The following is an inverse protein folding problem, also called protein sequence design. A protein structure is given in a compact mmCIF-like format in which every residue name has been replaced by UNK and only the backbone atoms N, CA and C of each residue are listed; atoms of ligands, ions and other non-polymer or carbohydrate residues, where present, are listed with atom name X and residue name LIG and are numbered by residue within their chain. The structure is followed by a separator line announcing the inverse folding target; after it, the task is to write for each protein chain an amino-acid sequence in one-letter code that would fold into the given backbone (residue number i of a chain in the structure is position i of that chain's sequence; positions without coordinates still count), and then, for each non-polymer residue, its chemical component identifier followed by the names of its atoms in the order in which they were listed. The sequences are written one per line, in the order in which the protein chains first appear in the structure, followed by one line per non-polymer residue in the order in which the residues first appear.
data_IF_668205678388
#
_entry.id   IF_668205678388
#
_cell.length_a   1.000
_cell.length_b   1.000
_cell.length_c   1.000
_cell.angle_alpha   90.00
_cell.angle_beta   90.00
_cell.angle_gamma   90.00
#
_symmetry.space_group_name_H-M   'P 1'
#
loop_
_entity.id
_entity.type
_entity.pdbx_description
1 polymer ?
#
# COMPACT_ATOMS: atom_id res chain seq x y z
N UNK A 1 41.54 9.45 -12.23
CA UNK A 1 40.91 9.11 -11.22
C UNK A 1 39.85 9.12 -11.99
N UNK A 2 39.33 7.64 -12.19
CA UNK A 2 37.98 7.13 -12.58
C UNK A 2 36.68 7.83 -11.76
N UNK A 3 36.02 8.78 -12.41
CA UNK A 3 34.87 9.33 -11.26
C UNK A 3 34.03 8.17 -11.20
N UNK A 4 34.16 8.11 -9.89
CA UNK A 4 32.76 6.57 -9.90
C UNK A 4 31.54 6.95 -9.70
N UNK A 5 30.71 6.79 -10.92
CA UNK A 5 29.33 6.48 -11.69
C UNK A 5 28.77 6.03 -10.46
N UNK A 6 27.94 7.43 -10.36
CA UNK A 6 26.78 7.11 -9.00
C UNK A 6 25.69 6.15 -9.60
N UNK A 7 25.38 5.27 -9.08
CA UNK A 7 24.25 4.28 -8.81
C UNK A 7 22.83 5.44 -8.88
N UNK A 8 22.29 4.87 -10.18
CA UNK A 8 20.61 4.96 -10.65
C UNK A 8 19.25 4.23 -10.06
N UNK A 9 19.23 4.47 -8.74
CA UNK A 9 18.29 3.82 -8.40
C UNK A 9 16.94 4.29 -8.47
N UNK A 10 15.98 4.00 -9.34
CA UNK A 10 14.42 3.91 -9.59
C UNK A 10 13.64 4.08 -8.28
N UNK A 11 12.37 4.39 -7.81
CA UNK A 11 11.54 4.26 -7.05
C UNK A 11 10.25 4.80 -7.73
N UNK A 12 9.58 3.43 -7.83
CA UNK A 12 8.26 3.56 -8.44
C UNK A 12 7.14 3.16 -7.23
N UNK A 13 6.48 4.13 -7.76
CA UNK A 13 5.39 4.50 -6.66
C UNK A 13 4.07 5.46 -6.76
N UNK A 14 3.04 4.91 -6.74
CA UNK A 14 1.62 5.42 -6.99
C UNK A 14 1.59 6.42 -6.06
N UNK A 15 1.31 7.80 -6.99
CA UNK A 15 1.25 8.97 -5.69
C UNK A 15 2.21 9.62 -5.02
N UNK A 16 2.54 10.79 -5.27
CA UNK A 16 3.73 11.47 -4.38
C UNK A 16 2.57 12.33 -2.96
N UNK A 17 1.95 12.92 -3.10
CA UNK A 17 0.76 13.56 -2.49
C UNK A 17 0.30 13.12 -1.42
N UNK A 18 0.38 11.56 -0.97
CA UNK A 18 -0.37 11.05 0.05
C UNK A 18 0.95 11.01 1.13
N UNK A 19 0.44 10.93 2.97
CA UNK A 19 1.08 10.80 3.46
C UNK A 19 2.16 10.05 3.38
N UNK A 20 1.39 8.43 3.28
CA UNK A 20 2.62 7.17 2.79
C UNK A 20 3.19 6.85 2.13
N UNK A 21 3.62 7.81 0.88
CA UNK A 21 4.30 7.73 -0.58
C UNK A 21 5.20 8.84 0.39
N UNK A 22 4.78 9.86 0.91
CA UNK A 22 5.60 10.94 1.67
C UNK A 22 6.71 10.60 2.44
N UNK A 23 6.23 9.56 3.14
CA UNK A 23 7.13 9.07 4.20
C UNK A 23 8.35 7.80 3.73
N UNK A 24 7.90 6.93 2.54
CA UNK A 24 8.73 6.35 1.94
C UNK A 24 9.62 7.02 0.94
N UNK A 25 9.31 8.30 0.73
CA UNK A 25 10.04 9.12 -0.21
C UNK A 25 10.84 10.08 0.57
N UNK A 26 10.65 10.29 2.02
CA UNK A 26 11.66 10.85 3.29
C UNK A 26 12.88 9.76 3.38
N UNK A 27 12.78 8.69 3.43
CA UNK A 27 13.53 7.63 3.99
C UNK A 27 13.76 7.11 2.57
N UNK A 28 13.81 7.20 1.30
CA UNK A 28 14.56 6.75 0.50
C UNK A 28 15.52 7.72 0.24
N UNK A 29 15.17 9.25 -0.05
CA UNK A 29 16.20 10.52 -0.15
C UNK A 29 17.49 10.38 0.81
N UNK A 30 16.58 10.05 2.36
CA UNK A 30 18.18 10.18 3.27
C UNK A 30 19.00 9.03 2.97
N UNK A 31 18.72 7.56 2.51
CA UNK A 31 19.63 6.62 2.34
C UNK A 31 20.03 6.64 0.84
N UNK A 32 19.67 7.42 0.00
CA UNK A 32 20.09 8.26 -1.23
C UNK A 32 21.22 8.90 -1.18
N UNK A 33 21.47 9.90 -0.30
CA UNK A 33 22.47 11.09 0.35
C UNK A 33 23.09 10.29 1.07
N UNK A 34 22.64 9.16 1.88
CA UNK A 34 23.90 8.52 2.57
C UNK A 34 24.59 7.92 2.07
N UNK A 35 23.80 6.83 0.68
CA UNK A 35 24.42 5.77 0.10
C UNK A 35 25.29 6.56 -1.30
N UNK A 36 25.47 7.65 -1.69
CA UNK A 36 25.61 8.71 -2.50
C UNK A 36 25.46 8.12 -3.78
N UNK A 37 24.21 7.80 -3.65
CA UNK A 37 23.44 7.52 -5.51
C UNK A 37 22.56 8.62 -5.55
N UNK A 38 22.45 8.57 -7.16
CA UNK A 38 20.61 9.18 -7.55
C UNK A 38 19.66 8.47 -7.57
N UNK A 39 18.59 8.77 -6.86
CA UNK A 39 17.00 8.62 -6.80
C UNK A 39 16.14 8.96 -7.81
N UNK A 40 15.77 8.48 -8.66
CA UNK A 40 15.30 8.83 -9.60
C UNK A 40 13.60 8.57 -9.18
N UNK A 41 12.70 9.30 -8.83
CA UNK A 41 11.02 9.36 -8.27
C UNK A 41 10.25 8.75 -10.16
N UNK A 42 9.50 7.92 -10.15
CA UNK A 42 8.48 7.11 -10.98
C UNK A 42 7.26 7.13 -11.19
N UNK A 43 6.43 8.27 -10.30
CA UNK A 43 5.58 8.60 -9.80
C UNK A 43 4.15 8.21 -10.77
N UNK A 44 3.72 6.90 -11.08
CA UNK A 44 2.75 6.83 -11.71
C UNK A 44 1.43 6.61 -11.27
N UNK A 45 0.62 5.84 -11.99
CA UNK A 45 -0.86 5.62 -10.83
C UNK A 45 -0.41 4.20 -10.85
N UNK A 46 -1.97 3.69 -9.66
CA UNK A 46 -1.71 2.26 -9.37
C UNK A 46 -2.61 1.41 -11.20
N UNK A 47 -1.90 0.44 -11.39
CA UNK A 47 -2.09 -0.03 -12.91
C UNK A 47 -3.79 -0.59 -12.47
N UNK A 48 -4.25 -0.37 -13.43
CA UNK A 48 -5.91 -0.06 -13.94
C UNK A 48 -6.36 0.39 -13.02
N UNK A 49 -6.59 1.38 -12.34
CA UNK A 49 -6.91 2.20 -10.76
C UNK A 49 -8.52 2.88 -12.07
N UNK A 50 -9.04 2.82 -11.67
CA UNK A 50 -10.12 3.52 -12.05
C UNK A 50 -10.65 4.48 -10.50
N UNK A 51 -10.12 5.74 -10.99
CA UNK A 51 -10.60 6.74 -9.70
C UNK A 51 -12.06 7.28 -10.06
N UNK A 52 -12.42 7.77 -8.82
CA UNK A 52 -13.98 8.28 -8.61
C UNK A 52 -14.38 9.32 -9.39
N UNK A 53 -13.30 10.00 -10.54
CA UNK A 53 -14.18 10.83 -11.66
C UNK A 53 -13.43 10.17 -13.17
N UNK A 54 -14.41 9.64 -13.06
CA UNK A 54 -14.67 8.81 -14.31
C UNK A 54 -14.45 9.91 -15.91
N UNK A 55 -14.52 11.16 -15.82
CA UNK A 55 -14.09 11.97 -17.28
C UNK A 55 -12.83 12.36 -17.09
N UNK A 56 -11.96 11.87 -15.90
CA UNK A 56 -10.12 12.10 -16.04
C UNK A 56 -9.43 10.65 -16.13
N UNK A 57 -10.03 9.93 -15.24
CA UNK A 57 -9.33 8.88 -14.70
C UNK A 57 -9.19 7.79 -16.10
N UNK A 58 -10.37 7.96 -17.43
CA UNK A 58 -9.95 7.72 -18.33
C UNK A 58 -8.26 7.84 -19.07
N UNK A 59 -7.75 8.83 -18.72
CA UNK A 59 -6.40 8.77 -19.25
C UNK A 59 -5.54 8.77 -18.37
N UNK A 60 -5.97 7.97 -17.12
CA UNK A 60 -4.71 8.04 -16.05
C UNK A 60 -3.57 6.81 -16.73
N UNK A 61 -3.99 6.16 -17.34
CA UNK A 61 -2.73 5.22 -17.87
C UNK A 61 -1.51 6.12 -18.63
N UNK A 62 -1.94 7.87 -19.05
CA UNK A 62 -0.63 8.14 -19.21
C UNK A 62 0.39 8.72 -18.42
N UNK A 63 0.18 8.93 -16.88
CA UNK A 63 0.27 8.67 -15.82
C UNK A 63 1.93 7.80 -16.13
N UNK A 64 0.99 6.39 -16.45
CA UNK A 64 2.05 4.85 -16.42
C UNK A 64 2.79 5.19 -17.54
N UNK A 65 2.90 6.16 -18.50
CA UNK A 65 4.41 5.80 -19.59
C UNK A 65 5.61 6.04 -18.90
N UNK A 66 5.54 6.99 -17.82
CA UNK A 66 6.78 7.22 -17.07
C UNK A 66 7.52 5.76 -16.51
N UNK A 67 7.06 4.35 -16.60
CA UNK A 67 7.21 3.53 -16.47
C UNK A 67 8.10 2.89 -17.40
N UNK A 68 7.51 2.90 -18.62
CA UNK A 68 8.63 3.03 -19.85
C UNK A 68 9.99 3.52 -20.11
N UNK A 69 10.28 4.50 -19.02
CA UNK A 69 11.24 4.93 -18.33
C UNK A 69 12.61 3.38 -18.16
N UNK A 70 11.91 3.03 -17.42
CA UNK A 70 12.93 1.55 -16.46
C UNK A 70 13.37 1.16 -17.58
N UNK A 71 14.78 1.23 -17.35
CA UNK A 71 15.26 -0.16 -18.36
C UNK A 71 16.76 0.02 -17.86
N UNK A 72 17.74 -1.15 -17.89
CA UNK A 72 19.08 -1.30 -17.85
C UNK A 72 20.24 0.21 -18.25
N UNK A 73 19.57 0.05 -19.21
CA UNK A 73 20.11 1.96 -19.53
C UNK A 73 20.35 3.13 -19.43
N UNK A 74 18.96 3.05 -18.11
CA UNK A 74 18.49 4.12 -17.80
C UNK A 74 19.08 4.02 -15.76
N UNK A 75 18.52 2.79 -15.23
CA UNK A 75 18.66 2.56 -13.77
C UNK A 75 20.01 1.71 -13.83
N UNK A 76 20.36 1.64 -12.79
CA UNK A 76 20.61 0.22 -12.05
C UNK A 76 20.63 -0.58 -11.02
N UNK A 77 19.50 0.14 -10.80
CA UNK A 77 18.15 -1.00 -9.65
C UNK A 77 16.83 -0.27 -9.59
N UNK A 78 15.60 -1.11 -9.24
CA UNK A 78 14.21 -0.55 -9.17
C UNK A 78 13.95 -0.97 -7.99
N UNK A 79 13.69 0.32 -6.74
CA UNK A 79 12.49 -0.09 -5.88
C UNK A 79 10.93 0.10 -6.60
N UNK A 80 10.16 -0.95 -5.85
CA UNK A 80 8.82 -1.13 -6.49
C UNK A 80 7.73 -0.96 -5.24
N UNK A 81 7.20 -0.34 -4.84
CA UNK A 81 6.00 -0.06 -3.88
C UNK A 81 4.31 -0.84 -4.34
N UNK A 82 4.83 -2.47 -4.39
CA UNK A 82 3.74 -3.22 -5.01
C UNK A 82 2.53 -2.55 -4.54
N UNK A 83 2.45 -3.01 -3.07
CA UNK A 83 0.71 -2.44 -2.53
C UNK A 83 0.52 -0.99 -2.95
N UNK A 84 1.41 -0.20 -3.94
CA UNK A 84 0.56 0.87 -4.48
C UNK A 84 0.19 0.90 -5.65
N UNK A 85 1.58 0.80 -6.51
CA UNK A 85 1.25 0.27 -7.64
C UNK A 85 0.32 -0.98 -8.27
N UNK A 86 0.09 -1.81 -7.29
CA UNK A 86 -0.49 -3.37 -7.84
C UNK A 86 -1.76 -3.23 -7.15
N UNK A 87 -2.33 -2.35 -6.40
CA UNK A 87 -3.74 -2.40 -5.80
C UNK A 87 -5.11 -3.05 -6.41
N UNK A 88 -4.84 -2.51 -7.91
CA UNK A 88 -5.95 -2.45 -8.99
C UNK A 88 -5.59 -4.20 -9.46
N UNK A 89 -4.78 -4.64 -9.75
CA UNK A 89 -4.56 -5.61 -10.29
C UNK A 89 -4.37 -7.08 -9.89
N UNK A 90 -4.27 -8.04 -10.05
CA UNK A 90 -4.23 -9.68 -9.67
C UNK A 90 -2.88 -9.57 -9.26
N UNK A 91 -2.02 -10.79 -8.54
CA UNK A 91 -1.00 -10.80 -7.74
C UNK A 91 -0.23 -11.39 -9.67
N UNK A 92 -0.82 -12.38 -10.25
CA UNK A 92 -0.74 -12.71 -11.49
C UNK A 92 0.10 -11.81 -12.31
N UNK A 93 -0.95 -10.75 -12.52
CA UNK A 93 -0.73 -9.46 -13.33
C UNK A 93 0.38 -8.73 -12.81
N UNK A 94 0.72 -8.53 -11.50
CA UNK A 94 1.77 -7.71 -10.71
C UNK A 94 3.02 -8.97 -11.27
N UNK A 95 3.01 -9.99 -10.89
CA UNK A 95 4.30 -10.63 -11.42
C UNK A 95 4.56 -10.90 -12.63
N UNK A 96 4.05 -10.58 -13.21
CA UNK A 96 4.09 -9.95 -14.61
C UNK A 96 4.86 -8.90 -15.06
N UNK A 97 4.12 -8.18 -14.67
CA UNK A 97 4.72 -6.19 -14.59
C UNK A 97 5.93 -6.63 -14.14
N UNK A 98 6.20 -6.79 -12.72
CA UNK A 98 7.48 -7.09 -12.51
C UNK A 98 8.45 -7.54 -12.99
N UNK A 99 8.13 -8.93 -13.90
CA UNK A 99 9.13 -9.43 -14.78
C UNK A 99 9.55 -8.95 -16.04
N UNK A 100 8.23 -7.61 -16.46
CA UNK A 100 8.88 -7.20 -17.63
C UNK A 100 9.93 -6.03 -17.60
N UNK A 101 10.75 -6.02 -16.38
CA UNK A 101 11.57 -5.54 -15.80
C UNK A 101 13.01 -6.58 -15.97
N UNK A 102 12.91 -7.29 -16.11
CA UNK A 102 14.13 -8.73 -16.32
C UNK A 102 15.05 -7.90 -17.03
N UNK A 103 16.27 -8.25 -16.90
CA UNK A 103 17.49 -8.97 -15.76
C UNK A 103 17.74 -7.59 -14.87
N UNK A 104 17.12 -6.73 -14.74
CA UNK A 104 17.35 -5.20 -13.79
C UNK A 104 17.21 -5.48 -12.06
N UNK A 105 18.52 -5.30 -11.74
CA UNK A 105 18.27 -5.42 -10.14
C UNK A 105 17.06 -5.10 -9.35
N UNK A 106 16.05 -5.85 -9.09
CA UNK A 106 14.50 -5.30 -8.59
C UNK A 106 14.19 -5.78 -6.87
N UNK A 107 13.74 -4.59 -6.47
CA UNK A 107 13.21 -5.25 -5.18
C UNK A 107 12.14 -4.89 -5.19
N UNK A 108 11.32 -5.30 -4.65
CA UNK A 108 9.67 -5.09 -4.09
C UNK A 108 9.76 -4.07 -2.70
N UNK A 109 8.79 -3.54 -2.54
CA UNK A 109 8.42 -3.32 -0.86
C UNK A 109 6.64 -3.83 -0.49
N UNK A 110 6.29 -4.05 0.50
CA UNK A 110 5.04 -4.31 0.74
C UNK A 110 4.75 -5.67 0.81
N UNK A 111 4.53 -6.64 -0.84
CA UNK A 111 4.19 -7.60 -0.75
C UNK A 111 5.75 -8.30 -1.27
N UNK A 112 5.69 -9.59 -1.08
CA UNK A 112 6.32 -10.43 -1.39
C UNK A 112 6.09 -11.25 -3.01
N UNK A 113 7.38 -11.08 -3.69
CA UNK A 113 7.02 -11.69 -4.92
C UNK A 113 8.47 -12.82 -5.24
N UNK A 114 8.28 -14.32 -5.75
CA UNK A 114 8.74 -15.08 -5.45
C UNK A 114 10.26 -14.33 -7.00
N UNK A 115 11.09 -14.57 -6.23
CA UNK A 115 12.71 -14.20 -7.01
C UNK A 115 13.05 -12.78 -6.84
N UNK A 116 12.06 -12.03 -6.46
CA UNK A 116 12.39 -10.84 -5.94
C UNK A 116 12.87 -10.99 -4.32
N UNK A 117 13.50 -9.47 -3.66
CA UNK A 117 13.87 -9.63 -2.43
C UNK A 117 12.81 -8.59 -2.28
N UNK A 118 12.46 -8.44 -0.96
CA UNK A 118 11.15 -7.71 -0.03
C UNK A 118 11.39 -6.35 0.75
N UNK A 119 11.22 -5.65 0.95
CA UNK A 119 10.81 -4.57 2.29
C UNK A 119 9.30 -5.03 2.64
N UNK A 120 9.45 -5.49 3.66
CA UNK A 120 7.68 -5.40 4.22
C UNK A 120 7.97 -4.56 5.24
N UNK A 121 6.36 -4.27 5.69
CA UNK A 121 6.09 -3.39 7.06
C UNK A 121 5.76 -4.43 7.80
N UNK A 122 5.83 -4.07 9.14
CA UNK A 122 5.61 -4.85 10.44
C UNK A 122 4.09 -5.29 10.70
N UNK A 123 4.00 -6.01 10.40
CA UNK A 123 2.32 -6.62 10.23
C UNK A 123 1.70 -6.34 11.61
N UNK A 124 2.75 -6.88 13.13
CA UNK A 124 2.23 -6.95 14.14
C UNK A 124 1.29 -5.55 14.73
N UNK A 125 1.83 -4.49 13.99
CA UNK A 125 1.28 -2.95 14.57
C UNK A 125 -0.71 -3.36 14.37
N UNK A 126 -0.89 -3.94 13.45
CA UNK A 126 -2.51 -4.19 13.56
C UNK A 126 -2.91 -5.05 14.64
N UNK A 127 -2.13 -5.95 15.05
CA UNK A 127 -2.50 -6.71 16.34
C UNK A 127 -2.36 -6.12 17.41
N UNK A 128 -1.29 -5.11 17.60
CA UNK A 128 -0.88 -4.57 18.71
C UNK A 128 -1.97 -3.02 18.86
N UNK A 129 -2.52 -2.39 17.46
CA UNK A 129 -3.77 -1.89 17.77
C UNK A 129 -4.77 -2.01 18.54
N UNK A 130 -5.33 -3.66 17.44
CA UNK A 130 -6.79 -4.00 18.01
C UNK A 130 -6.70 -4.58 19.32
N UNK A 131 -5.50 -5.50 20.00
CA UNK A 131 -5.35 -5.50 21.53
C UNK A 131 -4.73 -4.28 22.41
N UNK A 132 -4.69 -3.09 21.98
CA UNK A 132 -5.06 -1.69 22.75
C UNK A 132 -6.51 -1.56 22.75
N UNK A 133 -7.21 -1.87 21.82
CA UNK A 133 -8.79 -1.29 21.96
C UNK A 133 -8.72 -1.83 22.89
N UNK A 134 -9.04 -3.39 22.80
CA UNK A 134 -9.65 -4.22 23.87
C UNK A 134 -9.26 -4.10 25.17
N UNK A 135 -7.68 -4.47 25.74
CA UNK A 135 -7.30 -4.43 26.65
C UNK A 135 -6.80 -3.27 27.28
N UNK A 136 -6.83 -1.88 27.26
CA UNK A 136 -6.46 -0.73 27.37
C UNK A 136 -7.65 -0.11 27.36
N UNK A 137 -8.67 0.24 26.60
CA UNK A 137 -9.95 0.73 26.35
C UNK A 137 -11.07 -0.01 26.82
N UNK A 138 -11.16 -1.50 26.38
CA UNK A 138 -11.82 -2.24 27.15
C UNK A 138 -13.13 -2.40 25.77
N UNK A 139 -12.84 -2.48 24.72
CA UNK A 139 -13.96 -2.02 23.75
C UNK A 139 -14.14 -3.33 23.11
N UNK A 140 -15.09 -4.16 22.77
CA UNK A 140 -15.98 -5.51 22.41
C UNK A 140 -16.59 -4.86 21.15
N UNK A 141 -16.83 -3.49 21.01
CA UNK A 141 -17.54 -3.48 19.60
C UNK A 141 -16.87 -2.47 18.60
N UNK A 142 -16.02 -3.36 17.89
CA UNK A 142 -14.84 -2.40 17.19
C UNK A 142 -15.49 -2.77 15.49
N UNK A 143 -15.31 -1.76 14.85
CA UNK A 143 -15.60 -1.68 13.80
C UNK A 143 -14.47 -1.71 12.55
N UNK A 144 -14.16 -2.43 11.87
CA UNK A 144 -13.22 -2.11 10.90
C UNK A 144 -13.37 -2.05 9.11
N UNK A 145 -12.36 -0.60 8.89
CA UNK A 145 -12.71 0.01 7.46
C UNK A 145 -11.28 -1.07 6.63
N UNK A 146 -11.67 -1.93 6.22
CA UNK A 146 -10.57 -2.50 5.25
C UNK A 146 -10.36 -1.55 4.17
N UNK A 147 -9.35 -1.50 3.27
CA UNK A 147 -8.65 -1.30 1.95
C UNK A 147 -9.57 -1.98 0.62
N UNK A 148 -9.31 -1.73 -0.53
CA UNK A 148 -9.62 -2.79 -1.59
C UNK A 148 -9.88 -3.97 -1.42
N UNK A 149 -10.77 -4.94 -1.38
CA UNK A 149 -10.93 -6.70 -1.28
C UNK A 149 -9.79 -7.31 -2.50
N UNK A 150 -9.15 -6.57 -3.18
CA UNK A 150 -8.33 -7.12 -4.29
C UNK A 150 -6.61 -6.94 -3.39
N UNK A 151 -6.67 -6.22 -2.47
CA UNK A 151 -5.42 -5.65 -2.15
C UNK A 151 -4.92 -7.05 -0.96
N UNK A 152 -3.53 -7.32 -0.85
CA UNK A 152 -3.15 -8.41 -0.48
C UNK A 152 -3.22 -7.74 1.12
N UNK A 153 -2.26 -6.45 1.30
CA UNK A 153 -1.64 -5.98 2.46
C UNK A 153 -3.20 -5.47 2.93
N UNK A 154 -5.01 -5.09 2.58
CA UNK A 154 -5.85 -5.09 3.26
C UNK A 154 -6.41 -6.67 3.97
N UNK A 155 -6.18 -7.34 2.75
CA UNK A 155 -6.99 -8.36 3.33
C UNK A 155 -6.10 -9.24 4.72
N UNK A 156 -4.94 -9.12 4.71
CA UNK A 156 -3.62 -9.48 5.65
C UNK A 156 -3.95 -8.67 6.73
N UNK A 157 -4.25 -7.37 6.79
CA UNK A 157 -5.05 -6.63 8.12
C UNK A 157 -5.90 -7.03 8.16
N UNK A 158 -7.40 -7.54 7.77
CA UNK A 158 -8.36 -7.48 8.26
C UNK A 158 -8.43 -9.14 8.44
N UNK A 159 -7.56 -10.12 7.96
CA UNK A 159 -7.41 -11.61 8.72
C UNK A 159 -6.41 -11.08 10.35
N UNK A 160 -5.18 -10.34 10.74
CA UNK A 160 -5.06 -10.15 11.68
C UNK A 160 -6.67 -9.25 12.69
N UNK A 161 -6.83 -8.63 11.96
CA UNK A 161 -8.45 -8.12 12.92
C UNK A 161 -9.02 -9.00 13.99
N UNK A 162 -9.30 -10.06 12.62
CA UNK A 162 -10.31 -11.38 13.01
C UNK A 162 -9.50 -11.90 14.01
N UNK A 163 -8.41 -12.82 13.42
CA UNK A 163 -7.74 -13.46 14.94
C UNK A 163 -7.68 -12.82 15.83
N UNK A 164 -7.37 -11.64 16.28
CA UNK A 164 -7.48 -10.74 17.82
C UNK A 164 -8.74 -11.00 18.32
N UNK A 165 -9.57 -10.43 17.43
CA UNK A 165 -11.01 -10.70 17.86
C UNK A 165 -11.36 -12.19 18.08
N UNK A 166 -11.16 -13.61 17.77
CA UNK A 166 -11.33 -14.85 18.33
C UNK A 166 -10.46 -15.00 19.35
N UNK A 167 -8.67 -14.34 19.09
CA UNK A 167 -8.23 -14.77 20.63
C UNK A 167 -8.77 -13.89 21.59
N UNK A 168 -9.57 -13.14 21.84
CA UNK A 168 -9.83 -12.56 22.59
C UNK A 168 -11.77 -12.73 23.14
N UNK A 169 -12.17 -13.83 22.45
CA UNK A 169 -13.68 -14.29 22.51
C UNK A 169 -14.54 -13.45 22.06
N UNK A 170 -14.19 -12.68 21.39
CA UNK A 170 -15.23 -11.21 20.52
C UNK A 170 -15.69 -12.02 19.24
N UNK A 171 -17.28 -12.22 19.33
CA UNK A 171 -17.99 -12.59 18.05
C UNK A 171 -17.70 -11.48 16.58
N UNK A 172 -16.78 -12.33 15.88
CA UNK A 172 -16.90 -11.53 14.46
C UNK A 172 -17.92 -11.40 13.52
N UNK A 173 -18.32 -10.02 13.20
CA UNK A 173 -19.71 -10.02 12.25
C UNK A 173 -19.56 -8.70 11.45
N UNK A 174 -19.46 -9.61 10.24
CA UNK A 174 -19.15 -9.20 8.72
C UNK A 174 -19.97 -7.96 8.63
N UNK A 175 -21.11 -7.22 9.23
CA UNK A 175 -21.91 -6.33 9.13
C UNK A 175 -21.08 -5.19 9.49
N UNK A 176 -19.97 -5.06 10.61
CA UNK A 176 -19.14 -3.87 11.30
C UNK A 176 -17.85 -4.09 10.24
N UNK A 177 -17.93 -4.92 9.11
CA UNK A 177 -16.29 -4.36 8.10
C UNK A 177 -16.92 -3.69 6.95
N UNK A 178 -16.09 -2.81 6.69
CA UNK A 178 -16.65 -2.38 5.37
C UNK A 178 -15.26 -2.21 4.29
N UNK A 179 -15.36 -1.77 3.38
CA UNK A 179 -14.38 -1.58 2.48
C UNK A 179 -14.14 -0.92 1.88
N UNK A 180 -13.00 0.34 1.73
CA UNK A 180 -12.73 1.55 1.18
C UNK A 180 -11.81 1.38 0.30
N UNK A 181 -11.50 2.72 -0.71
CA UNK A 181 -10.14 2.38 -1.43
C UNK A 181 -9.54 3.16 -1.13
N UNK A 182 -8.62 3.67 -0.17
CA UNK A 182 -7.80 4.58 0.23
C UNK A 182 -7.56 6.17 -0.22
N UNK A 183 -9.39 6.36 -0.51
CA UNK A 183 -9.47 7.50 -0.46
C UNK A 183 -10.61 8.14 -0.04
N UNK A 184 -10.77 9.94 0.00
CA UNK A 184 -11.82 10.45 0.42
C UNK A 184 -13.16 10.02 0.23
N UNK A 185 -13.09 9.40 -0.79
CA UNK A 185 -14.61 8.36 -1.14
C UNK A 185 -14.98 7.45 -0.38
N UNK A 186 -13.87 7.18 0.68
CA UNK A 186 -14.62 6.22 1.55
C UNK A 186 -15.38 6.75 2.96
N UNK A 187 -15.53 8.13 2.77
CA UNK A 187 -16.14 8.60 3.48
C UNK A 187 -17.30 8.32 3.41
N UNK A 188 -17.90 7.91 2.49
CA UNK A 188 -19.76 7.57 2.82
C UNK A 188 -19.90 6.15 3.05
N UNK A 189 -18.60 5.40 2.81
CA UNK A 189 -18.49 4.00 3.56
C UNK A 189 -18.42 3.93 4.61
N UNK A 190 -17.40 4.54 5.44
CA UNK A 190 -17.50 4.72 6.98
C UNK A 190 -18.61 5.65 7.46
N UNK A 191 -19.25 6.50 6.98
CA UNK A 191 -20.63 7.00 7.43
C UNK A 191 -21.24 6.25 7.49
N UNK A 192 -22.04 5.53 6.74
CA UNK A 192 -22.97 3.95 7.03
C UNK A 192 -22.80 3.18 7.36
N UNK A 193 -21.29 3.11 7.81
CA UNK A 193 -20.82 1.72 9.17
C UNK A 193 -21.65 2.20 10.15
N UNK A 194 -21.03 3.36 10.64
CA UNK A 194 -21.69 4.41 11.73
C UNK A 194 -23.18 4.45 11.80
N UNK A 195 -23.58 4.50 11.31
CA UNK A 195 -25.21 4.51 10.53
C UNK A 195 -26.01 3.54 11.34
N UNK A 196 -25.34 2.50 10.73
CA UNK A 196 -25.61 0.87 10.85
C UNK A 196 -25.73 0.37 12.55
N UNK A 197 -24.53 1.12 12.87
CA UNK A 197 -24.09 0.49 14.00
C UNK A 197 -23.51 1.62 15.28
N UNK A 198 -24.16 2.21 15.30
CA UNK A 198 -24.41 3.13 16.37
C UNK A 198 -23.71 3.42 17.84
N UNK A 199 -23.37 1.51 17.89
CA UNK A 199 -23.11 1.06 19.22
C UNK A 199 -21.78 0.73 19.18
N UNK A 200 -21.26 0.93 18.04
CA UNK A 200 -19.83 1.08 17.95
C UNK A 200 -18.87 2.03 19.09
N UNK A 201 -17.68 1.20 19.57
CA UNK A 201 -17.07 1.80 20.68
C UNK A 201 -15.63 2.35 20.33
N UNK A 202 -15.74 1.37 19.28
CA UNK A 202 -14.19 1.87 18.03
C UNK A 202 -14.53 1.42 16.68
N UNK A 203 -13.23 2.05 16.17
CA UNK A 203 -13.32 1.46 14.88
C UNK A 203 -11.64 1.46 14.81
N UNK A 204 -10.92 0.70 13.65
CA UNK A 204 -9.74 0.05 13.41
C UNK A 204 -9.56 0.00 12.18
N UNK A 205 -8.86 0.92 11.06
CA UNK A 205 -8.70 0.88 9.77
C UNK A 205 -7.44 0.98 9.03
N UNK A 206 -6.90 0.49 7.92
CA UNK A 206 -5.84 0.16 7.15
C UNK A 206 -5.55 0.93 7.06
N UNK A 207 -5.89 2.50 6.60
CA UNK A 207 -5.07 3.31 6.21
C UNK A 207 -5.50 5.06 6.67
N UNK A 208 -4.12 5.56 7.01
CA UNK A 208 -4.44 6.77 7.31
C UNK A 208 -5.06 7.76 6.21
N UNK A 209 -6.05 8.16 5.85
CA UNK A 209 -6.37 9.34 4.81
C UNK A 209 -7.52 9.93 5.51
N UNK A 210 -7.65 10.68 6.46
CA UNK A 210 -8.66 11.37 6.80
C UNK A 210 -8.72 12.89 6.03
#
# INVERSE_FOLDING_TARGET
MTEKKRLQIGLMIHHLENEYASEILKGAIAAAEELDINLILLPGRGINAVEDDEKYSIYDYQYNVIYNYVSERNLDGLLVSVGTVGSYISREEMAQFLHSYDPLPLLTMEVEFPGYPCIRFNTNAMKLAVEHLIHHHGCRKIGFVSGPMGNQDAMERLQCYRAVLEENHIPYDCTKVVYGNFSEASEEVVRNLLDLHPDLEAVSYTHLTL
#
